data_IF_889108945032
#
_entry.id   IF_889108945032
#
_cell.length_a   1.000
_cell.length_b   1.000
_cell.length_c   1.000
_cell.angle_alpha   90.00
_cell.angle_beta   90.00
_cell.angle_gamma   90.00
#
_symmetry.space_group_name_H-M   'P 1'
#
loop_
_entity.id
_entity.type
_entity.pdbx_description
1 polymer ?
#
# COMPACT_ATOMS: atom_id res chain seq x y z
N UNK A 1 -22.85 -17.22 -2.58
CA UNK A 1 -23.20 -17.59 -1.63
C UNK A 1 -24.08 -17.35 -0.72
N UNK A 2 -25.23 -17.49 0.32
CA UNK A 2 -25.98 -16.75 1.30
C UNK A 2 -25.76 -15.24 1.73
N UNK A 3 -25.25 -14.78 0.79
CA UNK A 3 -25.20 -12.83 1.28
C UNK A 3 -23.79 -12.77 2.40
N UNK A 4 -23.09 -14.10 2.65
CA UNK A 4 -21.92 -13.61 3.81
C UNK A 4 -20.89 -13.81 3.23
N UNK A 5 -20.36 -14.06 2.09
CA UNK A 5 -19.48 -14.27 1.13
C UNK A 5 -19.49 -12.91 0.16
N UNK A 6 -18.88 -11.85 0.19
CA UNK A 6 -18.77 -11.10 -1.09
C UNK A 6 -17.16 -11.30 -1.80
N UNK A 7 -17.33 -11.44 -2.98
CA UNK A 7 -15.94 -11.45 -3.75
C UNK A 7 -15.35 -9.97 -3.94
N UNK A 8 -14.05 -9.86 -3.05
CA UNK A 8 -13.94 -8.49 -2.79
C UNK A 8 -12.64 -8.45 -4.91
N UNK A 9 -12.28 -9.22 -4.70
CA UNK A 9 -11.41 -9.37 -6.28
C UNK A 9 -11.22 -10.89 -6.43
N UNK A 10 -10.62 -11.26 -7.60
CA UNK A 10 -10.54 -12.06 -7.97
C UNK A 10 -9.91 -13.39 -7.73
N UNK A 11 -10.21 -14.42 -7.11
CA UNK A 11 -10.14 -15.28 -6.21
C UNK A 11 -10.05 -14.79 -4.62
N UNK A 12 -10.24 -14.05 -4.61
CA UNK A 12 -10.66 -13.26 -3.05
C UNK A 12 -11.97 -12.77 -2.52
N UNK A 13 -12.43 -13.76 -1.37
CA UNK A 13 -13.42 -13.05 -0.81
C UNK A 13 -13.25 -12.73 0.51
N UNK A 14 -14.75 -11.68 1.09
CA UNK A 14 -14.41 -10.94 1.97
C UNK A 14 -15.48 -11.93 2.74
N UNK A 15 -15.64 -12.66 4.31
CA UNK A 15 -16.81 -12.64 4.93
C UNK A 15 -17.44 -11.84 6.07
N UNK A 16 -18.18 -11.17 5.61
CA UNK A 16 -18.91 -9.71 5.80
C UNK A 16 -19.47 -9.89 7.31
N UNK A 17 -19.46 -11.30 7.97
CA UNK A 17 -20.03 -11.17 9.32
C UNK A 17 -19.22 -11.43 10.26
N UNK A 18 -17.48 -11.40 9.66
CA UNK A 18 -16.93 -10.92 10.38
C UNK A 18 -16.18 -9.70 10.90
N UNK A 19 -16.84 -8.65 10.20
CA UNK A 19 -17.44 -7.64 10.76
C UNK A 19 -15.64 -6.74 10.63
N UNK A 20 -15.05 -7.10 9.73
CA UNK A 20 -13.78 -6.90 8.80
C UNK A 20 -13.60 -5.46 9.65
N UNK A 21 -12.62 -4.64 9.59
CA UNK A 21 -11.98 -3.29 9.73
C UNK A 21 -12.05 -2.61 8.44
N UNK A 22 -12.57 -1.91 8.09
CA UNK A 22 -12.50 -1.54 6.35
C UNK A 22 -11.36 -1.07 6.42
N UNK A 23 -10.23 -0.33 7.31
CA UNK A 23 -8.73 0.23 6.93
C UNK A 23 -7.89 -0.99 6.46
N UNK A 24 -8.28 -2.31 6.91
CA UNK A 24 -7.08 -3.41 6.85
C UNK A 24 -7.67 -4.20 5.89
N UNK A 25 -8.75 -3.92 5.20
CA UNK A 25 -9.30 -4.87 3.70
C UNK A 25 -8.74 -4.83 3.08
N UNK A 26 -8.15 -3.77 2.31
CA UNK A 26 -7.12 -3.74 1.01
C UNK A 26 -5.89 -3.95 1.41
N UNK A 27 -5.19 -3.62 2.29
CA UNK A 27 -4.47 -4.39 3.07
C UNK A 27 -3.52 -5.75 3.36
N UNK A 28 -4.59 -6.48 3.63
CA UNK A 28 -5.19 -7.67 4.25
C UNK A 28 -5.44 -8.57 2.82
N UNK A 29 -5.91 -7.76 1.93
CA UNK A 29 -6.21 -8.44 0.40
C UNK A 29 -4.82 -8.40 -0.58
N UNK A 30 -3.74 -7.25 -0.57
CA UNK A 30 -2.48 -7.55 -0.89
C UNK A 30 -1.45 -8.98 -0.51
N UNK A 31 -1.52 -8.74 0.83
CA UNK A 31 -0.71 -9.80 1.28
C UNK A 31 -1.45 -11.27 0.96
N UNK A 32 -2.79 -11.71 0.66
CA UNK A 32 -3.00 -13.02 0.18
C UNK A 32 -2.86 -13.02 -1.37
N UNK A 33 -3.11 -11.60 -1.99
CA UNK A 33 -2.51 -11.71 -3.39
C UNK A 33 -1.16 -11.61 -3.82
N UNK A 34 -0.19 -11.40 -2.91
CA UNK A 34 1.17 -11.78 -2.92
C UNK A 34 1.69 -11.87 -1.53
N UNK A 35 1.32 -13.41 -1.53
CA UNK A 35 1.98 -13.49 -0.20
C UNK A 35 3.63 -14.35 -0.20
N UNK A 36 4.11 -13.81 -1.36
CA UNK A 36 5.82 -14.42 -1.48
C UNK A 36 6.32 -13.30 -2.14
N UNK A 37 7.79 -13.07 -1.42
CA UNK A 37 8.45 -11.68 -2.55
C UNK A 37 8.49 -10.77 -1.30
N UNK A 38 9.33 -9.53 -1.67
CA UNK A 38 9.04 -8.25 -1.29
C UNK A 38 7.55 -7.65 -1.42
N UNK A 39 7.02 -7.09 -0.61
CA UNK A 39 5.55 -6.08 -0.92
C UNK A 39 5.75 -5.30 0.23
N UNK A 40 5.93 -3.47 0.27
CA UNK A 40 5.78 -2.86 1.36
C UNK A 40 4.42 -1.50 0.57
N UNK A 41 4.01 -1.09 1.68
CA UNK A 41 3.67 0.23 1.70
C UNK A 41 4.28 1.17 1.75
N UNK A 42 4.01 1.90 0.26
CA UNK A 42 5.18 2.89 -0.01
C UNK A 42 4.13 4.32 -0.80
N UNK A 43 5.08 5.36 -1.30
CA UNK A 43 4.23 6.28 -1.80
C UNK A 43 2.88 7.11 -1.38
N UNK A 44 2.25 7.33 -1.90
CA UNK A 44 0.96 8.53 -1.37
C UNK A 44 0.83 7.84 -0.19
N UNK A 45 0.15 6.18 -0.23
CA UNK A 45 -0.01 5.78 0.88
C UNK A 45 0.62 6.25 2.45
N UNK A 46 1.88 6.03 2.24
CA UNK A 46 3.11 6.62 3.24
C UNK A 46 2.80 7.81 3.60
N UNK A 47 2.66 8.73 2.13
CA UNK A 47 2.93 10.05 2.77
C UNK A 47 1.85 10.96 3.00
N UNK A 48 0.93 9.98 2.76
CA UNK A 48 -0.65 10.70 3.10
C UNK A 48 -1.01 10.29 4.71
N UNK A 49 -0.59 9.37 4.93
CA UNK A 49 -0.95 8.82 6.37
C UNK A 49 0.14 9.30 7.46
N UNK A 50 1.21 10.02 6.92
CA UNK A 50 2.08 11.37 7.83
C UNK A 50 1.86 12.68 7.50
N UNK A 51 0.94 12.81 6.70
CA UNK A 51 0.26 14.17 6.25
C UNK A 51 1.40 15.28 5.75
N UNK A 52 2.14 14.24 4.68
CA UNK A 52 3.22 14.73 3.53
C UNK A 52 2.53 15.09 2.49
N UNK A 53 1.58 14.22 2.30
CA UNK A 53 0.04 14.70 1.22
C UNK A 53 -1.06 14.71 1.85
N UNK A 54 -2.35 16.05 1.45
CA UNK A 54 -3.52 15.92 2.26
C UNK A 54 -4.45 15.27 1.35
N UNK A 55 -3.90 15.24 0.16
CA UNK A 55 -5.36 15.06 -0.81
C UNK A 55 -5.04 13.36 -1.68
N UNK A 56 -5.08 12.24 -1.29
CA UNK A 56 -5.28 11.39 -2.31
C UNK A 56 -6.38 10.33 -3.36
N UNK A 57 -5.77 9.81 -4.40
CA UNK A 57 -7.49 9.13 -4.65
C UNK A 57 -7.84 8.35 -3.44
N UNK A 58 -9.06 8.42 -3.20
CA UNK A 58 -9.62 7.58 -2.30
C UNK A 58 -10.12 6.02 -2.41
N UNK A 59 -9.41 5.52 -1.12
CA UNK A 59 -9.74 3.81 -1.49
C UNK A 59 -8.95 3.32 -2.15
N UNK A 60 -7.78 3.52 -2.16
CA UNK A 60 -6.47 3.05 -2.52
C UNK A 60 -5.85 2.89 -2.43
N UNK A 61 -4.36 1.60 -1.92
CA UNK A 61 -3.06 1.59 -1.66
C UNK A 61 -2.16 1.00 -2.76
N UNK A 62 -1.21 1.67 -2.38
CA UNK A 62 -0.20 1.87 -3.01
C UNK A 62 1.33 1.01 -2.55
N UNK A 63 1.23 -0.35 -3.22
CA UNK A 63 2.52 -1.26 -2.43
C UNK A 63 3.41 -1.27 -3.54
N UNK A 64 4.63 -1.11 -3.34
CA UNK A 64 6.13 -1.50 -3.82
C UNK A 64 6.13 -2.81 -3.70
N UNK A 65 6.62 -3.46 -4.82
CA UNK A 65 6.58 -4.78 -4.80
C UNK A 65 7.49 -5.32 -5.65
N UNK A 66 8.30 -6.70 -5.70
CA UNK A 66 9.19 -7.47 -6.43
C UNK A 66 8.63 -8.07 -7.12
N UNK A 67 7.16 -8.46 -7.62
CA UNK A 67 6.42 -8.53 -8.71
C UNK A 67 6.26 -7.70 -9.94
N UNK A 68 4.95 -8.14 -10.24
CA UNK A 68 4.93 -7.03 -12.02
C UNK A 68 4.16 -6.18 -11.33
N UNK A 69 4.42 -4.41 -11.99
CA UNK A 69 3.21 -3.50 -11.88
C UNK A 69 1.73 -3.93 -11.76
N UNK A 70 0.73 -3.04 -11.61
CA UNK A 70 -0.67 -3.53 -12.19
C UNK A 70 -1.47 -3.02 -10.68
N UNK A 71 -3.02 -2.88 -11.56
CA UNK A 71 -3.74 -2.39 -10.30
C UNK A 71 -4.56 -3.48 -10.46
N UNK A 72 -5.14 -3.99 -8.97
CA UNK A 72 -6.40 -4.98 -8.54
C UNK A 72 -7.45 -3.77 -8.01
N UNK A 73 -8.85 -4.16 -8.83
CA UNK A 73 -9.95 -3.63 -8.52
C UNK A 73 -10.59 -4.34 -7.78
N UNK A 74 -10.55 -3.71 -6.31
CA UNK A 74 -11.27 -4.65 -5.21
C UNK A 74 -12.98 -3.86 -5.14
N UNK A 75 -13.77 -3.21 -6.14
CA UNK A 75 -15.07 -2.70 -6.36
C UNK A 75 -15.27 -1.65 -5.25
N UNK A 76 -16.44 -2.01 -4.17
CA UNK A 76 -16.71 -0.91 -3.52
C UNK A 76 -15.55 -0.46 -2.55
N UNK A 77 -14.69 -1.72 -2.00
CA UNK A 77 -13.40 -1.60 -1.43
C UNK A 77 -12.71 -0.48 -1.63
N UNK A 78 -12.12 -0.39 -3.35
CA UNK A 78 -11.52 0.49 -3.65
C UNK A 78 -10.19 -0.53 -4.53
N UNK A 79 -9.20 0.37 -4.77
CA UNK A 79 -7.64 -0.69 -5.41
C UNK A 79 -6.74 -0.61 -4.63
N UNK A 80 -6.03 -1.49 -5.12
CA UNK A 80 -4.49 -2.03 -4.83
C UNK A 80 -3.57 -1.85 -6.23
N UNK A 81 -2.34 -0.64 -5.81
CA UNK A 81 -1.57 -0.54 -7.09
C UNK A 81 -0.26 -1.26 -6.60
N UNK A 82 0.48 -2.05 -7.29
CA UNK A 82 1.83 -2.92 -7.18
C UNK A 82 2.27 -1.95 -8.03
N UNK A 83 3.56 -1.92 -7.82
CA UNK A 83 4.31 -1.05 -8.43
C UNK A 83 5.80 -1.55 -8.53
N UNK A 84 6.25 -1.91 -9.05
CA UNK A 84 7.71 -3.19 -9.26
C UNK A 84 8.74 -1.83 -8.77
N UNK A 85 9.15 -3.19 -7.50
CA UNK A 85 10.66 -2.41 -7.37
C UNK A 85 11.61 -3.15 -7.84
N UNK A 86 13.36 -3.24 -8.22
CA UNK A 86 14.18 -3.92 -7.84
C UNK A 86 15.27 -3.99 -6.63
N UNK A 87 14.69 -3.26 -5.56
CA UNK A 87 15.30 -3.36 -4.42
C UNK A 87 15.34 -4.79 -3.94
N UNK A 88 16.69 -5.10 -3.13
CA UNK A 88 16.42 -6.04 -2.46
C UNK A 88 15.83 -5.83 -0.64
N UNK A 89 15.66 -6.80 -0.25
CA UNK A 89 15.06 -6.39 1.43
C UNK A 89 16.30 -5.76 2.01
N UNK A 90 17.62 -6.74 1.55
CA UNK A 90 18.86 -5.57 2.39
C UNK A 90 19.46 -4.58 1.68
N UNK A 91 18.52 -3.90 0.77
CA UNK A 91 18.75 -2.51 0.75
C UNK A 91 17.83 -1.51 1.18
N UNK A 92 16.85 -2.23 1.97
CA UNK A 92 16.08 -1.46 2.82
C UNK A 92 15.78 -1.79 4.21
N UNK A 93 17.01 -2.33 4.77
CA UNK A 93 17.00 -2.56 6.11
C UNK A 93 17.31 -0.68 6.66
N UNK A 94 16.55 -0.32 7.67
CA UNK A 94 16.31 0.59 8.74
C UNK A 94 15.17 1.48 7.92
N UNK A 95 14.55 1.44 6.34
CA UNK A 95 13.80 2.15 5.70
C UNK A 95 12.37 1.33 5.52
N UNK A 96 12.43 0.41 6.17
CA UNK A 96 11.04 -0.59 5.50
C UNK A 96 10.82 -1.04 7.34
N UNK A 97 9.73 -0.95 8.00
CA UNK A 97 9.30 -1.69 8.93
C UNK A 97 7.99 -2.55 9.18
N UNK A 98 8.06 -3.06 9.66
CA UNK A 98 7.19 -4.43 9.95
C UNK A 98 5.44 -4.03 10.41
N UNK A 99 4.30 -3.75 9.93
CA UNK A 99 3.23 -3.30 10.70
C UNK A 99 2.25 -4.38 10.39
N UNK A 100 2.57 -5.08 11.78
CA UNK A 100 0.96 -6.59 12.40
C UNK A 100 -0.27 -6.01 11.76
N UNK A 101 -0.58 -4.54 12.45
CA UNK A 101 -2.22 -4.46 11.83
C UNK A 101 -2.22 -5.29 10.48
N UNK A 102 -1.71 -4.32 9.23
CA UNK A 102 -1.92 -4.53 8.06
C UNK A 102 -1.24 -5.63 7.52
N UNK A 103 -0.43 -6.31 8.11
CA UNK A 103 0.75 -7.80 7.70
C UNK A 103 1.33 -7.13 6.45
N UNK A 104 2.04 -6.34 6.29
CA UNK A 104 2.78 -5.31 5.46
C UNK A 104 4.00 -4.75 5.76
N UNK A 105 4.63 -5.02 5.60
CA UNK A 105 6.28 -3.93 5.65
C UNK A 105 5.63 -2.48 5.52
N UNK A 106 6.56 -1.61 5.81
CA UNK A 106 6.10 -0.25 5.45
C UNK A 106 7.42 0.96 5.85
N UNK A 107 6.89 1.46 4.33
CA UNK A 107 7.86 2.33 4.23
C UNK A 107 8.25 3.66 5.11
N UNK A 108 9.55 4.30 5.33
CA UNK A 108 9.09 5.34 6.40
C UNK A 108 9.32 6.29 5.09
N UNK A 109 8.88 7.65 5.71
CA UNK A 109 8.55 9.00 4.39
C UNK A 109 9.95 8.98 4.16
N UNK A 110 10.85 8.96 4.03
CA UNK A 110 12.62 8.87 3.87
C UNK A 110 12.10 8.07 2.12
N UNK A 111 11.74 6.71 2.49
CA UNK A 111 11.97 5.92 1.30
C UNK A 111 10.58 6.23 0.73
N UNK A 112 9.50 6.17 0.95
CA UNK A 112 8.45 6.66 0.04
C UNK A 112 8.81 7.89 -0.78
N UNK A 113 9.69 9.11 -0.09
CA UNK A 113 9.90 10.06 -0.71
C UNK A 113 11.16 9.43 -2.28
N UNK A 114 11.80 8.78 -1.62
CA UNK A 114 12.73 7.83 -2.62
C UNK A 114 12.09 7.12 -3.71
N UNK A 115 11.18 6.01 -3.70
CA UNK A 115 10.21 5.71 -4.08
C UNK A 115 9.32 6.40 -5.19
N UNK A 116 8.96 7.62 -4.82
CA UNK A 116 8.50 8.50 -5.66
C UNK A 116 8.93 8.62 -6.56
N UNK A 117 10.40 9.41 -6.42
CA UNK A 117 11.27 9.47 -7.60
C UNK A 117 11.62 8.88 -8.22
N UNK A 118 11.69 7.49 -7.71
CA UNK A 118 12.48 6.19 -8.36
C UNK A 118 11.56 6.03 -9.78
N UNK A 119 10.09 6.35 -9.35
CA UNK A 119 9.07 5.53 -9.94
C UNK A 119 8.61 6.65 -10.82
N UNK A 120 9.23 8.10 -11.02
CA UNK A 120 8.31 8.78 -11.37
C UNK A 120 7.21 9.71 -11.29
N UNK A 121 6.59 9.32 -10.02
CA UNK A 121 5.30 10.03 -10.02
C UNK A 121 5.56 11.26 -9.42
N UNK A 122 4.34 12.02 -9.53
CA UNK A 122 4.15 13.48 -9.48
C UNK A 122 4.31 13.33 -8.21
N UNK A 123 4.86 15.05 -7.74
CA UNK A 123 5.82 15.46 -6.52
C UNK A 123 4.83 16.56 -6.04
N UNK A 124 3.74 17.18 -7.10
CA UNK A 124 3.19 18.19 -6.77
C UNK A 124 2.12 18.27 -5.47
N UNK A 125 1.77 17.15 -4.78
CA UNK A 125 0.75 17.48 -3.97
C UNK A 125 1.69 17.04 -2.38
N UNK A 126 2.85 17.16 -2.62
CA UNK A 126 3.99 17.23 -1.29
C UNK A 126 4.13 18.39 -0.55
N UNK A 127 3.65 18.60 0.65
CA UNK A 127 4.02 19.51 1.59
C UNK A 127 5.61 19.42 1.99
N UNK A 128 6.21 20.12 1.37
CA UNK A 128 8.12 19.76 1.75
C UNK A 128 7.86 20.47 2.87
N UNK A 129 7.47 21.11 3.99
CA UNK A 129 7.22 21.25 5.12
C UNK A 129 7.26 20.31 6.15
N UNK A 130 5.88 19.88 5.85
CA UNK A 130 5.93 18.46 6.55
C UNK A 130 6.70 17.54 6.04
N UNK A 131 7.41 17.22 4.97
CA UNK A 131 8.14 16.11 4.29
C UNK A 131 9.75 16.26 5.52
N UNK A 132 9.74 17.45 5.81
CA UNK A 132 11.21 17.93 5.72
C UNK A 132 11.41 17.49 7.87
N UNK A 133 10.27 17.50 8.18
CA UNK A 133 10.19 17.16 9.60
C UNK A 133 10.76 15.41 9.51
N UNK A 134 10.42 14.68 8.68
CA UNK A 134 10.75 13.08 8.59
C UNK A 134 12.12 12.70 7.92
N UNK A 135 12.97 13.36 7.02
CA UNK A 135 14.03 13.54 6.39
C UNK A 135 15.38 14.37 7.46
#
# INVERSE_FOLDING_TARGET
SEGYLTRLCRGLYLYEKANPDRGLILPHAATKLRPLGLNYLSLETVLSDAGVISQIPMNRIMVMSSGRSGVIDCGRWGSIEFVKTRQRPQDLVGSIEYDPRTRLWRANVAQALRDMRATHRSLDLIDWKVAHEFV
#
